data_IF_865549511760
#
_entry.id   IF_865549511760
#
_cell.length_a   1.000
_cell.length_b   1.000
_cell.length_c   1.000
_cell.angle_alpha   90.00
_cell.angle_beta   90.00
_cell.angle_gamma   90.00
#
_symmetry.space_group_name_H-M   'P 1'
#
loop_
_entity.id
_entity.type
_entity.pdbx_description
1 polymer ?
#
# COMPACT_ATOMS: atom_id res chain seq x y z
N UNK A 1 8.50 11.63 14.70
CA UNK A 1 7.72 12.55 14.45
C UNK A 1 6.76 12.48 13.78
N UNK A 2 6.92 12.38 11.92
CA UNK A 2 5.98 12.06 10.71
C UNK A 2 5.06 11.13 11.43
N UNK A 3 5.22 9.41 11.63
CA UNK A 3 4.94 8.51 11.97
C UNK A 3 3.95 8.65 12.99
N UNK A 4 4.73 8.83 14.05
CA UNK A 4 4.23 9.45 15.19
C UNK A 4 2.88 10.17 15.13
N UNK A 5 3.09 11.54 14.65
CA UNK A 5 1.40 12.54 14.21
C UNK A 5 -0.11 11.92 13.46
N UNK A 6 0.61 10.82 12.29
CA UNK A 6 -0.04 10.20 11.51
C UNK A 6 -0.76 9.03 12.55
N UNK A 7 0.02 8.23 12.92
CA UNK A 7 -0.50 7.56 14.16
C UNK A 7 -1.59 8.09 15.17
N UNK A 8 -0.83 9.34 15.59
CA UNK A 8 -2.04 10.01 16.80
C UNK A 8 -3.13 10.77 16.31
N UNK A 9 -3.15 10.92 15.05
CA UNK A 9 -4.62 11.37 14.99
C UNK A 9 -6.01 10.68 14.61
N UNK A 10 -6.67 11.15 15.41
CA UNK A 10 -7.99 10.54 15.59
C UNK A 10 -9.20 10.64 15.16
N UNK A 11 -9.23 11.76 13.83
CA UNK A 11 -10.17 12.12 12.81
C UNK A 11 -10.47 11.14 11.43
N UNK A 12 -9.21 10.54 11.15
CA UNK A 12 -9.15 9.86 9.77
C UNK A 12 -8.04 8.89 10.46
N UNK A 13 -8.44 7.59 9.49
CA UNK A 13 -7.16 6.73 9.29
C UNK A 13 -5.84 7.19 8.96
N UNK A 14 -4.64 6.73 9.51
CA UNK A 14 -3.16 7.19 8.76
C UNK A 14 -3.26 6.80 7.32
N UNK A 15 -3.00 7.29 6.16
CA UNK A 15 -3.06 7.31 5.05
C UNK A 15 -1.67 7.44 4.08
N UNK A 16 -0.38 6.87 4.04
CA UNK A 16 0.07 7.11 2.93
C UNK A 16 0.34 6.52 1.45
N UNK A 17 -0.04 7.30 0.90
CA UNK A 17 0.17 6.76 -0.62
C UNK A 17 1.61 7.20 -1.56
N UNK A 18 2.52 6.05 -1.88
CA UNK A 18 3.44 6.37 -2.58
C UNK A 18 3.46 5.86 -3.96
N UNK A 19 4.45 6.61 -5.14
CA UNK A 19 4.78 5.40 -6.14
C UNK A 19 5.78 5.50 -6.61
N UNK A 20 6.93 5.82 -7.57
CA UNK A 20 8.13 5.59 -7.93
C UNK A 20 8.76 3.91 -7.73
N UNK A 21 8.65 3.29 -7.02
CA UNK A 21 9.15 2.11 -6.68
C UNK A 21 8.78 1.37 -7.76
N UNK A 22 8.11 1.49 -8.94
CA UNK A 22 7.67 0.31 -10.01
C UNK A 22 7.31 -0.88 -8.69
N UNK A 23 6.07 -0.80 -8.36
CA UNK A 23 5.95 -1.82 -7.69
C UNK A 23 4.31 -1.67 -7.66
N UNK A 24 3.55 -2.47 -6.48
CA UNK A 24 2.14 -2.14 -5.67
C UNK A 24 1.63 -3.00 -4.91
N UNK A 25 1.87 -2.76 -3.27
CA UNK A 25 1.37 -3.27 -2.15
C UNK A 25 0.53 -2.05 -1.26
N UNK A 26 0.20 -2.99 -0.51
CA UNK A 26 -0.33 -1.99 0.99
C UNK A 26 0.23 -3.21 2.19
N UNK A 27 0.87 -1.91 3.13
CA UNK A 27 1.10 -2.47 4.18
C UNK A 27 0.85 -1.52 5.57
N UNK A 28 0.54 -1.96 6.51
CA UNK A 28 0.67 -1.22 8.10
C UNK A 28 1.69 -1.03 8.34
N UNK A 29 2.14 0.36 8.52
CA UNK A 29 3.26 0.43 9.75
C UNK A 29 2.96 0.58 11.47
N UNK A 30 3.22 -0.75 11.86
CA UNK A 30 2.67 -0.92 13.32
C UNK A 30 3.90 -0.32 13.69
N UNK A 31 5.48 0.04 13.57
CA UNK A 31 6.51 0.47 14.45
C UNK A 31 7.95 1.47 13.96
N UNK A 32 8.11 2.04 14.64
CA UNK A 32 9.57 3.01 13.79
C UNK A 32 10.67 2.75 14.61
N UNK A 33 11.39 2.26 14.92
CA UNK A 33 12.77 2.75 16.25
C UNK A 33 12.00 2.06 17.66
N UNK A 34 12.13 2.47 18.23
CA UNK A 34 11.55 2.37 20.11
C UNK A 34 10.36 2.76 19.82
N UNK A 35 9.38 3.45 19.05
CA UNK A 35 8.02 3.96 18.62
C UNK A 35 7.47 2.23 18.32
N UNK A 36 5.55 2.16 19.02
CA UNK A 36 4.79 1.38 18.68
C UNK A 36 3.55 2.31 18.24
N UNK A 37 3.17 1.78 17.23
CA UNK A 37 1.48 1.92 16.57
C UNK A 37 0.76 0.90 16.46
N UNK A 38 0.67 0.13 17.02
CA UNK A 38 0.38 -1.39 17.21
C UNK A 38 -1.53 -0.59 17.00
N UNK A 39 -2.20 0.25 18.19
CA UNK A 39 -2.86 0.72 18.53
C UNK A 39 -3.96 1.64 17.64
N UNK A 40 -3.05 2.56 16.63
CA UNK A 40 -3.54 2.86 15.30
C UNK A 40 -2.37 2.90 13.99
N UNK A 41 -1.97 1.60 13.70
CA UNK A 41 -1.15 1.65 12.76
C UNK A 41 -1.14 2.68 11.28
N UNK A 42 -0.05 2.64 10.74
CA UNK A 42 -0.48 3.90 9.51
C UNK A 42 -0.67 3.18 8.07
N UNK A 43 -1.49 2.91 7.47
CA UNK A 43 -1.43 2.89 6.10
C UNK A 43 -0.62 3.28 5.06
N UNK A 44 0.60 2.06 4.55
CA UNK A 44 1.11 3.36 3.63
C UNK A 44 1.17 1.92 2.14
N UNK A 45 1.02 2.45 1.25
CA UNK A 45 0.72 1.82 -0.27
C UNK A 45 1.21 2.50 -1.61
N UNK A 46 1.71 1.37 -1.93
CA UNK A 46 2.58 1.59 -3.04
C UNK A 46 1.42 1.20 -4.63
N UNK A 47 1.00 2.30 -4.74
CA UNK A 47 0.00 2.82 -5.77
C UNK A 47 0.06 1.88 -6.77
N UNK A 48 0.47 1.07 -7.59
CA UNK A 48 0.92 0.89 -8.51
C UNK A 48 1.28 1.68 -9.56
N UNK A 49 2.74 1.07 -10.87
CA UNK A 49 2.87 2.43 -11.68
C UNK A 49 1.95 1.72 -13.06
N UNK A 50 1.12 2.58 -13.75
CA UNK A 50 0.60 2.02 -14.73
C UNK A 50 1.35 1.54 -15.55
N UNK A 51 2.65 1.90 -16.06
CA UNK A 51 3.33 0.98 -16.61
C UNK A 51 4.52 1.61 -16.65
N UNK A 52 5.49 0.35 -16.27
CA UNK A 52 7.16 0.15 -16.03
C UNK A 52 8.01 -0.23 -17.18
N UNK A 53 7.33 -1.34 -18.11
CA UNK A 53 8.02 -1.84 -19.03
C UNK A 53 8.83 -3.05 -18.27
N UNK A 54 10.27 -2.88 -18.69
CA UNK A 54 11.21 -3.70 -17.93
C UNK A 54 12.11 -3.04 -16.90
N UNK A 55 11.64 -1.85 -16.25
CA UNK A 55 12.48 -0.79 -15.27
C UNK A 55 11.67 -1.44 -13.90
N UNK A 56 11.75 -2.99 -13.21
CA UNK A 56 11.67 -3.64 -12.20
C UNK A 56 12.71 -3.06 -11.34
N UNK A 57 12.52 -2.52 -10.02
CA UNK A 57 13.86 -2.69 -8.65
C UNK A 57 14.33 -3.71 -8.86
N UNK A 58 13.77 -5.26 -9.14
CA UNK A 58 15.01 -6.18 -8.82
C UNK A 58 16.08 -6.33 -10.11
N UNK A 59 15.41 -5.84 -11.25
CA UNK A 59 15.97 -5.72 -12.56
C UNK A 59 17.19 -4.69 -12.17
N UNK A 60 16.83 -3.67 -11.84
CA UNK A 60 17.96 -2.51 -11.62
C UNK A 60 18.97 -2.43 -10.80
N UNK A 61 18.41 -3.07 -9.25
CA UNK A 61 19.07 -2.97 -8.05
C UNK A 61 19.56 -4.79 -7.56
N UNK A 62 19.29 -6.03 -8.10
CA UNK A 62 19.55 -7.04 -8.03
C UNK A 62 18.43 -7.66 -6.72
N UNK A 63 17.38 -6.42 -6.22
CA UNK A 63 16.82 -7.03 -4.88
C UNK A 63 15.46 -6.83 -5.59
N UNK A 64 14.58 -7.48 -5.01
CA UNK A 64 13.12 -6.65 -4.81
C UNK A 64 12.80 -5.62 -4.17
N UNK A 65 11.66 -4.60 -3.92
CA UNK A 65 11.42 -4.03 -2.87
C UNK A 65 11.87 -4.23 -1.41
N UNK A 66 12.48 -3.90 -0.48
CA UNK A 66 12.60 -4.34 1.00
C UNK A 66 12.41 -3.17 1.77
N UNK A 67 11.72 -3.64 2.90
CA UNK A 67 11.88 -2.68 4.20
C UNK A 67 12.49 -2.61 4.65
N UNK A 68 12.52 -0.78 5.20
CA UNK A 68 13.89 0.02 5.71
C UNK A 68 13.89 -1.17 7.17
N UNK A 69 15.36 -1.44 7.27
CA UNK A 69 15.81 -2.51 8.69
C UNK A 69 14.90 -1.89 10.07
N UNK A 70 14.51 -0.36 10.73
CA UNK A 70 14.01 -0.29 12.01
C UNK A 70 12.31 0.89 11.54
N UNK A 71 11.97 -0.22 10.35
CA UNK A 71 9.92 0.33 10.12
C UNK A 71 9.66 -1.41 10.58
N UNK A 72 8.82 -1.62 11.64
CA UNK A 72 7.89 -2.92 11.84
C UNK A 72 6.76 -2.70 10.62
N UNK A 73 6.67 -3.18 9.77
CA UNK A 73 5.09 -3.49 8.58
C UNK A 73 4.45 -5.12 9.04
N UNK A 74 3.27 -4.83 9.29
CA UNK A 74 1.89 -6.24 8.78
C UNK A 74 2.03 -5.64 7.14
N UNK A 75 1.85 -6.68 6.26
CA UNK A 75 1.51 -6.62 4.57
C UNK A 75 0.28 -6.99 4.81
N UNK A 76 -0.77 -6.74 4.39
CA UNK A 76 -2.52 -7.65 3.98
C UNK A 76 -2.15 -7.70 2.44
N UNK A 77 -1.51 -6.99 1.91
CA UNK A 77 -0.81 -6.99 0.53
C UNK A 77 0.72 -6.74 0.34
N UNK A 78 1.14 -8.21 0.01
CA UNK A 78 2.86 -7.73 0.00
C UNK A 78 3.16 -7.13 -1.11
N UNK A 79 3.84 -6.03 -1.08
CA UNK A 79 4.66 -5.51 -2.56
C UNK A 79 5.42 -6.24 -3.27
N UNK A 80 4.84 -6.10 -4.64
CA UNK A 80 4.92 -7.13 -5.65
C UNK A 80 5.42 -6.26 -6.94
N UNK A 81 6.17 -6.68 -7.83
CA UNK A 81 6.58 -5.92 -9.05
C UNK A 81 5.78 -6.25 -10.33
N UNK A 82 4.10 -5.05 -10.06
CA UNK A 82 3.21 -5.58 -11.13
C UNK A 82 2.90 -3.57 -11.56
N UNK A 83 2.41 -4.27 -12.99
CA UNK A 83 2.34 -2.77 -12.91
C UNK A 83 0.82 -2.90 -12.72
N UNK A 84 -0.19 -1.69 -12.39
CA UNK A 84 -1.03 -1.79 -11.53
C UNK A 84 -2.02 -0.44 -11.16
N UNK A 85 -3.15 -0.12 -10.30
CA UNK A 85 -3.50 1.37 -9.96
C UNK A 85 -4.19 0.90 -8.50
N UNK A 86 -4.22 2.08 -7.93
CA UNK A 86 -5.38 1.78 -6.64
C UNK A 86 -6.38 2.90 -6.69
N UNK A 87 -8.01 2.28 -6.46
CA UNK A 87 -9.06 2.77 -6.59
C UNK A 87 -9.20 2.96 -4.93
N UNK A 88 -9.41 4.78 -4.57
CA UNK A 88 -10.25 4.58 -3.36
C UNK A 88 -11.14 5.63 -3.17
N UNK A 89 -11.96 5.22 -2.69
CA UNK A 89 -13.53 5.50 -1.98
C UNK A 89 -13.24 5.96 -0.76
N UNK A 90 -13.57 7.41 -0.22
CA UNK A 90 -13.35 8.01 0.93
C UNK A 90 -14.35 8.76 1.23
N UNK A 91 -15.00 8.15 2.19
CA UNK A 91 -15.93 8.87 2.50
C UNK A 91 -15.58 9.57 4.17
N UNK A 92 -16.57 9.85 5.36
CA UNK A 92 -16.56 10.59 6.46
C UNK A 92 -16.28 9.22 7.55
N UNK A 93 -17.10 8.43 7.09
CA UNK A 93 -16.88 7.03 8.09
C UNK A 93 -16.02 6.14 7.92
N UNK A 94 -15.05 5.90 6.60
CA UNK A 94 -14.40 5.06 5.91
C UNK A 94 -13.94 5.25 5.15
N UNK A 95 -12.30 4.57 4.31
CA UNK A 95 -11.97 4.34 3.15
C UNK A 95 -12.14 3.04 2.93
N UNK A 96 -12.70 3.22 1.51
CA UNK A 96 -12.26 2.00 0.75
C UNK A 96 -11.04 1.82 -0.12
N UNK A 97 -9.97 0.74 -0.04
CA UNK A 97 -9.20 0.63 -1.05
C UNK A 97 -8.86 -0.77 -1.49
N UNK A 98 -8.96 -0.72 -2.94
CA UNK A 98 -8.77 -1.58 -4.08
C UNK A 98 -7.83 -1.24 -4.76
N UNK A 99 -6.66 -2.26 -4.88
CA UNK A 99 -5.38 -2.63 -5.85
C UNK A 99 -5.65 -3.08 -6.74
N UNK A 100 -5.72 -2.86 -7.92
CA UNK A 100 -5.52 -3.76 -9.07
C UNK A 100 -3.80 -4.13 -9.72
N UNK A 101 -3.60 -4.93 -10.15
CA UNK A 101 -2.60 -5.71 -10.70
C UNK A 101 -2.78 -6.37 -12.35
N UNK A 102 -1.11 -6.33 -13.05
CA UNK A 102 -1.69 -6.68 -14.12
C UNK A 102 -0.04 -6.66 -14.57
N UNK A 103 0.18 -7.82 -15.02
CA UNK A 103 1.81 -8.20 -15.55
C UNK A 103 2.01 -8.59 -16.97
N UNK A 104 2.62 -7.72 -17.85
CA UNK A 104 3.10 -7.59 -18.83
C UNK A 104 3.47 -9.55 -19.23
N UNK A 105 4.47 -9.77 -18.51
CA UNK A 105 5.05 -11.39 -18.75
C UNK A 105 4.27 -12.33 -18.97
N UNK A 106 3.03 -12.04 -17.90
CA UNK A 106 2.27 -13.42 -17.44
C UNK A 106 0.80 -13.42 -18.13
N UNK A 107 0.22 -12.06 -18.14
CA UNK A 107 -0.64 -11.79 -18.55
C UNK A 107 -0.78 -11.37 -19.77
N UNK A 108 -2.13 -11.20 -20.75
CA UNK A 108 -2.48 -10.58 -21.62
C UNK A 108 -3.19 -9.04 -21.72
N UNK A 109 -2.89 -8.28 -22.57
CA UNK A 109 -3.24 -7.17 -22.68
C UNK A 109 -5.33 -6.91 -22.59
N UNK A 110 -5.62 -7.97 -22.82
CA UNK A 110 -7.35 -7.86 -22.78
C UNK A 110 -7.84 -8.40 -21.72
N UNK A 111 -6.73 -8.79 -20.56
CA UNK A 111 -6.86 -8.93 -19.58
C UNK A 111 -7.50 -7.39 -18.78
N UNK A 112 -7.02 -6.37 -19.17
CA UNK A 112 -6.72 -5.20 -18.36
C UNK A 112 -8.40 -4.72 -18.52
N UNK A 113 -8.95 -4.90 -19.29
CA UNK A 113 -10.39 -4.63 -19.22
C UNK A 113 -11.79 -5.39 -18.38
N UNK A 114 -10.99 -6.67 -17.84
CA UNK A 114 -11.43 -7.15 -16.88
C UNK A 114 -10.71 -7.48 -15.36
N UNK A 115 -10.16 -6.57 -14.86
CA UNK A 115 -9.24 -6.47 -13.88
C UNK A 115 -10.41 -6.32 -12.23
N UNK A 116 -10.19 -7.51 -11.76
CA UNK A 116 -10.55 -7.39 -10.62
C UNK A 116 -9.60 -6.86 -9.58
N UNK A 117 -10.12 -6.77 -8.46
CA UNK A 117 -8.83 -6.42 -7.62
C UNK A 117 -8.40 -7.36 -6.53
N UNK A 118 -7.08 -7.14 -6.49
CA UNK A 118 -6.07 -8.58 -5.95
C UNK A 118 -6.51 -8.57 -4.35
N UNK A 119 -6.41 -6.97 -4.10
CA UNK A 119 -6.66 -6.53 -2.17
C UNK A 119 -7.75 -5.90 -2.40
N UNK A 120 -8.60 -5.98 -1.82
CA UNK A 120 -9.91 -4.63 -0.90
C UNK A 120 -9.94 -5.07 0.62
N UNK A 121 -9.71 -4.08 0.77
CA UNK A 121 -9.96 -3.74 2.46
C UNK A 121 -11.11 -2.45 2.79
N UNK A 122 -11.35 -2.50 3.73
CA UNK A 122 -12.46 -1.33 4.23
C UNK A 122 -11.58 -0.61 5.37
N UNK A 123 -11.12 0.25 5.10
CA UNK A 123 -10.01 1.19 6.59
C UNK A 123 -11.09 1.87 7.03
N UNK A 124 -11.24 1.96 8.67
CA UNK A 124 -12.22 2.33 9.30
C UNK A 124 -11.20 3.14 10.34
N UNK A 125 -11.59 4.44 11.14
CA UNK A 125 -11.09 4.60 12.08
C UNK A 125 -10.81 4.20 13.43
N UNK A 126 -9.80 3.80 13.72
CA UNK A 126 -9.64 3.37 15.58
C UNK A 126 -9.82 4.40 16.30
N UNK A 127 -10.48 4.19 17.40
CA UNK A 127 -11.11 4.88 18.27
C UNK A 127 -12.74 5.25 17.98
N UNK A 128 -13.11 4.99 17.52
CA UNK A 128 -14.87 5.28 17.25
C UNK A 128 -15.33 4.48 18.10
N UNK A 129 -15.40 4.02 19.18
CA UNK A 129 -16.35 3.49 20.03
C UNK A 129 -17.49 4.41 19.99
N UNK A 130 -19.20 3.80 20.12
CA UNK A 130 -20.12 4.79 19.79
C UNK A 130 -19.87 6.18 20.90
#
# INVERSE_FOLDING_TARGET
RLLECLSNQKRRPGLVLSGDLHATGHSQIVGSGDLSFASNPIHSVITGPLGTGSGWPSKARGTPPTVASHIRLDSPAPVTERNGFTLLDITPGNIRMRLFAWRRENSSVTDIDALEPYHDVKIKKQGSSI
#
